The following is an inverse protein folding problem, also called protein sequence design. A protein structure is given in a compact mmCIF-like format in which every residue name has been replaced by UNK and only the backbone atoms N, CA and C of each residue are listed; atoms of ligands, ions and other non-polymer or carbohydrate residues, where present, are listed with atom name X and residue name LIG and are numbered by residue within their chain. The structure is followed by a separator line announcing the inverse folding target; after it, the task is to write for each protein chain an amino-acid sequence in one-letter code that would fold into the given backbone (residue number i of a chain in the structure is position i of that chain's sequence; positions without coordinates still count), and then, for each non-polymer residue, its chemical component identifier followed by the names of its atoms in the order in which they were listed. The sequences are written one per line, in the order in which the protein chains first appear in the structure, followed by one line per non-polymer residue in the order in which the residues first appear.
data_IF_773950793321
#
_entry.id   IF_773950793321
#
_cell.length_a   1.000
_cell.length_b   1.000
_cell.length_c   1.000
_cell.angle_alpha   90.00
_cell.angle_beta   90.00
_cell.angle_gamma   90.00
#
_symmetry.space_group_name_H-M   'P 1'
#
loop_
_entity.id
_entity.type
_entity.pdbx_description
1 polymer ?
#
# COMPACT_ATOMS: atom_id res chain seq x y z
N UNK A 1 33.18 -11.47 -31.60
CA UNK A 1 33.43 -10.24 -29.87
C UNK A 1 34.33 -9.36 -30.06
N UNK A 2 34.58 -8.25 -31.19
CA UNK A 2 34.74 -6.63 -31.20
C UNK A 2 33.10 -5.71 -30.62
N UNK A 3 32.80 -6.47 -31.32
CA UNK A 3 31.23 -5.16 -31.26
C UNK A 3 30.76 -5.09 -29.95
N UNK A 4 31.07 -5.87 -29.16
CA UNK A 4 30.60 -5.97 -27.70
C UNK A 4 31.50 -4.50 -27.09
N UNK A 5 32.20 -4.39 -27.17
CA UNK A 5 33.45 -3.59 -26.02
C UNK A 5 33.11 -1.59 -27.04
N UNK A 6 33.13 -2.15 -28.20
CA UNK A 6 32.50 -1.09 -28.92
C UNK A 6 30.94 0.11 -28.01
N UNK A 7 30.22 -0.69 -28.15
CA UNK A 7 28.96 -0.51 -27.89
C UNK A 7 29.02 0.11 -26.41
N UNK A 8 29.90 -0.77 -25.20
CA UNK A 8 29.74 -0.45 -23.80
C UNK A 8 30.84 0.65 -23.49
N UNK A 9 31.77 1.38 -24.48
CA UNK A 9 32.24 2.34 -24.47
C UNK A 9 31.71 3.48 -24.22
N UNK A 10 31.00 3.41 -25.92
CA UNK A 10 30.14 4.66 -25.96
C UNK A 10 28.84 4.68 -25.36
N UNK A 11 28.31 3.72 -24.74
CA UNK A 11 27.18 4.19 -23.96
C UNK A 11 28.05 4.41 -22.45
N UNK A 12 29.34 4.25 -21.50
CA UNK A 12 29.96 4.67 -20.54
C UNK A 12 29.96 6.50 -21.00
N UNK A 13 30.25 6.95 -21.93
CA UNK A 13 30.77 8.26 -22.52
C UNK A 13 29.52 8.62 -22.75
N UNK A 14 28.84 8.64 -23.37
CA UNK A 14 27.13 9.10 -23.03
C UNK A 14 26.62 9.42 -21.76
N UNK A 15 26.83 8.27 -20.51
CA UNK A 15 26.41 8.51 -19.70
C UNK A 15 27.41 9.62 -18.65
N UNK A 16 28.22 9.21 -18.83
CA UNK A 16 29.06 10.18 -18.36
C UNK A 16 28.89 11.78 -18.67
N UNK A 17 28.74 12.28 -19.84
CA UNK A 17 28.24 13.41 -20.27
C UNK A 17 26.81 13.54 -19.74
N UNK A 18 25.82 12.81 -19.92
CA UNK A 18 24.36 13.15 -19.45
C UNK A 18 24.19 13.75 -17.74
N UNK A 19 25.46 12.90 -17.02
CA UNK A 19 25.27 13.15 -15.62
C UNK A 19 26.03 13.91 -15.30
N UNK A 20 27.08 14.73 -16.39
CA UNK A 20 27.44 16.37 -16.15
C UNK A 20 26.59 17.28 -16.88
N UNK A 21 25.71 16.84 -17.57
CA UNK A 21 24.89 17.98 -18.61
C UNK A 21 23.15 17.86 -17.58
N UNK A 22 22.70 17.29 -16.29
CA UNK A 22 22.18 17.03 -15.36
C UNK A 22 22.28 18.24 -14.38
N UNK A 23 23.39 19.00 -14.71
CA UNK A 23 23.55 20.21 -13.78
C UNK A 23 23.54 21.71 -13.77
N UNK A 24 23.03 21.68 -14.81
CA UNK A 24 22.70 22.73 -15.82
C UNK A 24 20.85 23.42 -15.99
N UNK A 25 20.40 24.72 -15.38
CA UNK A 25 19.03 25.26 -15.86
C UNK A 25 18.39 24.84 -17.14
N UNK A 26 17.12 24.45 -17.30
CA UNK A 26 16.01 24.02 -17.78
C UNK A 26 16.25 24.60 -19.23
N UNK A 27 16.35 25.70 -19.13
CA UNK A 27 15.20 26.64 -20.29
C UNK A 27 15.79 26.66 -21.72
N UNK A 28 16.84 26.06 -22.23
CA UNK A 28 17.56 26.15 -23.46
C UNK A 28 18.75 25.01 -23.66
N UNK A 29 17.84 23.85 -25.08
CA UNK A 29 18.90 22.78 -24.65
C UNK A 29 18.29 21.98 -26.29
N UNK A 30 19.36 22.06 -27.32
CA UNK A 30 18.83 20.62 -28.21
C UNK A 30 20.28 20.77 -28.09
N UNK A 31 20.96 19.10 -28.50
CA UNK A 31 22.16 18.57 -28.65
C UNK A 31 21.59 17.60 -30.22
N UNK A 32 23.08 18.01 -30.62
CA UNK A 32 22.82 17.23 -31.68
C UNK A 32 24.37 16.43 -32.10
N UNK A 33 24.28 14.68 -32.41
CA UNK A 33 25.48 14.25 -32.52
C UNK A 33 25.84 14.62 -34.43
N UNK A 34 26.92 14.29 -33.94
CA UNK A 34 27.19 14.77 -35.99
C UNK A 34 28.54 14.06 -35.92
N UNK A 35 27.96 12.51 -36.78
CA UNK A 35 29.44 11.60 -37.18
C UNK A 35 30.28 12.30 -38.67
N UNK A 36 30.88 12.24 -38.58
CA UNK A 36 31.60 12.83 -40.34
C UNK A 36 32.74 11.60 -40.22
N UNK A 37 32.84 11.18 -41.35
CA UNK A 37 34.21 10.20 -41.74
C UNK A 37 34.97 11.01 -42.97
N UNK A 38 36.25 11.02 -43.10
CA UNK A 38 36.95 11.24 -43.60
C UNK A 38 38.16 10.49 -44.17
N UNK A 39 38.52 10.15 -45.09
CA UNK A 39 39.38 9.34 -45.78
C UNK A 39 41.31 10.32 -45.97
N UNK A 40 41.36 10.29 -45.58
CA UNK A 40 43.22 10.68 -45.62
C UNK A 40 43.97 9.85 -46.82
N UNK A 41 44.53 10.46 -47.96
CA UNK A 41 44.95 9.59 -48.51
C UNK A 41 46.53 10.53 -48.39
N UNK A 42 47.26 9.97 -47.49
CA UNK A 42 49.12 9.81 -47.01
C UNK A 42 49.41 8.37 -47.76
N UNK A 43 51.07 9.23 -48.38
CA UNK A 43 51.62 8.41 -49.19
C UNK A 43 52.51 7.04 -47.81
N UNK A 44 52.14 6.37 -47.36
CA UNK A 44 52.29 5.01 -46.46
C UNK A 44 51.52 3.85 -46.33
N UNK A 45 52.48 2.48 -46.77
CA UNK A 45 52.03 1.33 -46.94
C UNK A 45 50.98 0.68 -45.83
N UNK A 46 49.91 1.47 -45.41
CA UNK A 46 48.91 1.40 -44.66
C UNK A 46 47.40 1.80 -44.69
N UNK A 47 46.03 2.01 -45.13
CA UNK A 47 45.00 3.05 -45.38
C UNK A 47 44.88 3.00 -43.76
N UNK A 48 44.85 4.05 -42.84
CA UNK A 48 44.62 4.35 -41.42
C UNK A 48 43.14 4.92 -42.00
N UNK A 49 42.02 4.59 -41.45
CA UNK A 49 40.93 5.39 -41.28
C UNK A 49 40.47 5.92 -39.45
N UNK A 50 40.29 7.23 -39.65
CA UNK A 50 40.05 7.81 -38.64
C UNK A 50 38.14 8.45 -38.24
N UNK A 51 38.17 7.95 -36.97
CA UNK A 51 36.63 8.32 -36.68
C UNK A 51 36.19 9.46 -36.13
N UNK A 52 36.32 10.67 -36.37
CA UNK A 52 36.17 12.04 -35.61
C UNK A 52 35.01 11.93 -34.83
N UNK A 53 34.22 12.17 -33.65
CA UNK A 53 33.15 12.12 -33.18
C UNK A 53 33.07 13.38 -32.71
N UNK A 54 32.34 14.30 -33.32
CA UNK A 54 32.60 15.10 -32.53
C UNK A 54 30.51 16.11 -31.78
N UNK A 55 30.53 16.09 -30.65
CA UNK A 55 29.51 17.28 -30.00
C UNK A 55 29.30 18.37 -29.70
N UNK A 56 28.47 19.00 -30.20
CA UNK A 56 28.11 20.50 -30.73
C UNK A 56 26.98 20.89 -29.79
N UNK A 57 27.22 21.84 -28.80
CA UNK A 57 26.41 22.25 -28.07
C UNK A 57 26.21 23.47 -28.33
N UNK A 58 24.52 24.30 -28.62
CA UNK A 58 24.12 24.94 -28.86
C UNK A 58 23.86 25.97 -27.85
N UNK A 59 23.90 27.13 -27.05
CA UNK A 59 23.52 28.16 -26.08
C UNK A 59 23.42 29.35 -26.57
N UNK A 60 22.16 29.52 -27.43
CA UNK A 60 21.86 30.60 -28.11
C UNK A 60 22.58 31.09 -29.53
N UNK A 61 22.76 32.06 -29.83
CA UNK A 61 24.07 32.49 -31.09
C UNK A 61 25.06 31.89 -31.17
N UNK A 62 25.57 30.85 -30.22
CA UNK A 62 26.95 30.32 -29.85
C UNK A 62 27.35 29.58 -29.96
N UNK A 63 28.88 29.09 -30.54
CA UNK A 63 28.27 27.42 -30.76
C UNK A 63 30.23 27.10 -29.73
N UNK A 64 29.94 26.25 -28.99
CA UNK A 64 31.31 25.86 -28.56
C UNK A 64 31.03 24.04 -28.81
N UNK A 65 32.80 24.05 -29.13
CA UNK A 65 32.55 22.50 -30.06
C UNK A 65 34.05 21.64 -29.47
N UNK A 66 33.39 20.79 -28.96
CA UNK A 66 34.52 19.93 -27.81
C UNK A 66 34.91 18.83 -28.86
N UNK A 67 36.27 18.49 -29.31
CA UNK A 67 36.51 17.50 -30.28
C UNK A 67 36.99 16.17 -29.56
N UNK A 68 36.91 15.41 -30.04
CA UNK A 68 37.46 13.81 -29.06
C UNK A 68 38.25 13.17 -30.31
N UNK A 69 39.60 13.15 -30.45
CA UNK A 69 40.71 12.15 -31.39
C UNK A 69 40.28 11.07 -30.93
N UNK A 70 39.85 9.72 -31.47
CA UNK A 70 40.32 8.53 -31.02
C UNK A 70 40.39 7.88 -32.55
N UNK A 71 42.29 7.37 -32.22
CA UNK A 71 42.41 6.55 -33.96
C UNK A 71 42.16 5.14 -33.31
N UNK A 72 42.03 4.35 -34.71
CA UNK A 72 41.32 3.01 -34.44
C UNK A 72 42.10 2.12 -35.68
N UNK A 73 42.44 1.15 -35.81
CA UNK A 73 43.08 0.06 -37.45
C UNK A 73 41.87 -0.83 -36.59
N UNK A 74 41.05 -0.99 -38.03
CA UNK A 74 40.08 -2.05 -38.25
C UNK A 74 40.67 -2.64 -39.41
N UNK A 75 40.45 -4.26 -39.78
CA UNK A 75 40.55 -4.87 -40.86
C UNK A 75 39.31 -5.28 -40.94
N UNK A 76 39.27 -5.52 -42.60
CA UNK A 76 38.11 -5.63 -43.36
C UNK A 76 37.63 -6.99 -43.30
N UNK A 77 36.61 -7.11 -42.68
CA UNK A 77 35.57 -8.61 -43.71
C UNK A 77 34.17 -7.88 -43.26
N UNK A 78 34.06 -8.22 -45.05
CA UNK A 78 32.81 -7.60 -45.81
C UNK A 78 31.38 -8.20 -45.36
N UNK A 79 30.09 -8.23 -44.34
CA UNK A 79 29.06 -9.16 -44.40
C UNK A 79 28.14 -7.83 -44.38
N UNK A 80 27.15 -7.48 -45.29
CA UNK A 80 25.76 -6.81 -45.30
C UNK A 80 24.69 -6.92 -44.28
N UNK A 81 24.70 -6.03 -43.35
CA UNK A 81 23.92 -6.22 -42.26
C UNK A 81 22.74 -4.92 -42.76
N UNK A 82 21.32 -4.93 -42.97
CA UNK A 82 20.45 -4.07 -43.00
C UNK A 82 20.21 -4.05 -42.06
N UNK A 83 20.13 -2.54 -41.06
CA UNK A 83 19.78 -2.19 -39.60
C UNK A 83 18.68 -1.48 -40.10
N UNK A 84 17.35 -2.48 -39.80
CA UNK A 84 15.82 -1.51 -39.88
C UNK A 84 16.09 -0.90 -38.17
N UNK A 85 16.17 0.38 -38.64
CA UNK A 85 15.94 0.90 -37.37
C UNK A 85 14.69 1.14 -36.82
N UNK A 86 14.22 0.43 -35.76
CA UNK A 86 13.29 0.50 -35.06
C UNK A 86 13.56 1.92 -34.14
N UNK A 87 11.78 2.79 -33.75
CA UNK A 87 12.10 3.92 -33.07
C UNK A 87 12.06 3.37 -31.09
N UNK A 88 13.10 4.67 -30.58
CA UNK A 88 13.66 4.47 -29.51
C UNK A 88 12.21 3.73 -28.81
N UNK A 89 12.47 2.55 -27.97
CA UNK A 89 11.63 2.28 -26.87
C UNK A 89 12.26 2.73 -25.64
N UNK A 90 11.46 4.34 -25.39
CA UNK A 90 11.10 4.61 -24.02
C UNK A 90 10.72 3.98 -23.17
N UNK A 91 11.71 2.73 -22.13
CA UNK A 91 11.05 2.74 -21.35
C UNK A 91 10.76 3.45 -19.69
N UNK A 92 9.32 4.16 -20.00
CA UNK A 92 9.10 5.04 -19.07
C UNK A 92 8.36 3.64 -18.02
N UNK A 93 8.97 3.52 -17.39
CA UNK A 93 7.79 2.93 -15.80
C UNK A 93 6.99 3.81 -15.67
N UNK A 94 5.52 3.67 -15.82
CA UNK A 94 4.41 4.59 -15.64
C UNK A 94 4.80 4.03 -14.26
N UNK A 95 4.44 5.44 -13.14
CA UNK A 95 4.46 5.48 -11.88
C UNK A 95 2.83 5.05 -11.72
N UNK A 96 2.67 4.00 -11.26
CA UNK A 96 1.30 3.21 -11.79
C UNK A 96 1.13 3.75 -10.44
N UNK A 97 -0.12 5.03 -10.46
CA UNK A 97 -0.87 5.76 -8.80
C UNK A 97 -1.57 4.36 -8.46
N UNK A 98 -2.22 4.53 -6.92
CA UNK A 98 -2.70 3.96 -6.07
C UNK A 98 -4.70 3.67 -7.42
N UNK A 99 -5.15 4.52 -8.00
CA UNK A 99 -5.70 4.39 -8.44
C UNK A 99 -5.86 3.71 -10.12
N UNK A 100 -4.71 3.51 -10.70
CA UNK A 100 -4.11 2.20 -11.54
C UNK A 100 -4.34 1.13 -10.94
N UNK A 101 -4.45 0.56 -9.79
CA UNK A 101 -4.04 -1.02 -9.32
C UNK A 101 -6.10 -1.27 -9.14
N UNK A 102 -6.87 -0.12 -8.71
CA UNK A 102 -8.28 -0.48 -8.97
C UNK A 102 -9.11 -0.31 -10.24
N UNK A 103 -8.70 0.61 -11.34
CA UNK A 103 -9.30 0.95 -12.61
C UNK A 103 -9.55 -0.49 -12.78
N UNK A 104 -8.65 -1.87 -12.97
CA UNK A 104 -8.57 -2.79 -13.54
C UNK A 104 -9.90 -3.60 -12.68
N UNK A 105 -10.24 -3.13 -11.34
CA UNK A 105 -11.33 -3.90 -10.62
C UNK A 105 -12.71 -2.67 -10.19
N UNK A 106 -13.15 -2.43 -11.26
CA UNK A 106 -14.03 -1.36 -10.53
C UNK A 106 -15.43 -2.07 -9.99
N UNK A 107 -15.30 -0.90 -8.89
CA UNK A 107 -16.81 -1.46 -7.90
C UNK A 107 -17.86 -0.60 -8.26
N UNK A 108 -18.98 -0.67 -8.54
CA UNK A 108 -20.23 0.07 -8.83
C UNK A 108 -21.07 -0.13 -7.60
N UNK A 109 -21.41 1.25 -7.07
CA UNK A 109 -22.51 1.66 -6.35
C UNK A 109 -23.94 1.27 -6.76
N UNK A 110 -24.31 0.47 -6.33
CA UNK A 110 -25.50 -0.35 -6.56
C UNK A 110 -26.75 0.91 -6.32
N UNK A 111 -27.79 0.57 -7.49
CA UNK A 111 -28.87 1.83 -7.61
C UNK A 111 -30.08 1.77 -6.61
N UNK A 112 -29.97 0.75 -6.12
CA UNK A 112 -30.67 0.79 -4.69
C UNK A 112 -30.03 0.94 -3.51
N UNK A 113 -29.97 2.26 -3.11
CA UNK A 113 -29.17 2.31 -1.67
C UNK A 113 -30.38 2.08 -1.06
N UNK A 114 -30.10 1.31 0.41
CA UNK A 114 -30.82 0.93 1.20
C UNK A 114 -30.80 2.21 2.32
N UNK A 115 -31.91 2.47 2.91
CA UNK A 115 -32.05 3.53 4.16
C UNK A 115 -31.90 2.46 5.57
N UNK A 116 -31.20 1.93 5.72
CA UNK A 116 -30.79 1.28 7.12
C UNK A 116 -31.70 1.68 8.58
N UNK A 117 -31.88 2.81 8.21
CA UNK A 117 -32.77 3.50 9.71
C UNK A 117 -34.06 3.02 9.68
N UNK A 118 -35.15 2.89 8.67
CA UNK A 118 -36.39 2.28 8.18
C UNK A 118 -36.55 0.61 8.34
N UNK A 119 -35.44 -0.29 7.78
CA UNK A 119 -35.95 -1.81 7.39
C UNK A 119 -36.02 -2.59 8.86
N UNK A 120 -37.00 -2.95 8.90
CA UNK A 120 -37.41 -3.94 10.08
C UNK A 120 -37.38 -5.43 10.00
N UNK A 121 -36.39 -5.78 8.67
CA UNK A 121 -36.16 -7.02 8.20
C UNK A 121 -34.86 -6.54 7.13
N UNK A 122 -33.75 -7.95 7.50
CA UNK A 122 -32.58 -7.61 6.16
C UNK A 122 -32.74 -8.47 4.98
N UNK A 123 -32.77 -7.82 3.81
CA UNK A 123 -32.81 -7.77 2.93
C UNK A 123 -31.84 -9.25 2.26
N UNK A 124 -32.47 -10.32 1.65
CA UNK A 124 -31.44 -11.51 0.89
C UNK A 124 -30.51 -11.14 0.62
N UNK A 125 -30.08 -9.66 -0.23
CA UNK A 125 -29.11 -9.46 -0.57
C UNK A 125 -28.07 -9.16 0.81
N UNK A 126 -28.28 -9.03 1.64
CA UNK A 126 -27.20 -8.51 3.02
C UNK A 126 -27.35 -9.83 4.34
N UNK A 127 -28.45 -10.92 3.72
CA UNK A 127 -28.40 -12.49 4.39
C UNK A 127 -27.43 -12.74 4.45
N UNK A 128 -25.68 -13.13 5.28
CA UNK A 128 -24.86 -13.67 5.02
C UNK A 128 -25.55 -14.93 6.17
N UNK A 129 -24.93 -16.10 4.88
CA UNK A 129 -25.47 -17.58 5.88
C UNK A 129 -23.96 -18.11 6.18
N UNK A 130 -24.03 -19.09 7.09
CA UNK A 130 -22.89 -19.47 7.39
C UNK A 130 -21.91 -20.51 6.45
N UNK A 131 -22.74 -20.59 5.42
CA UNK A 131 -22.40 -20.83 3.89
C UNK A 131 -21.57 -19.99 3.13
N UNK A 132 -21.88 -18.67 3.95
CA UNK A 132 -21.02 -17.30 3.22
C UNK A 132 -19.93 -17.09 4.25
N UNK A 133 -19.64 -17.96 5.08
CA UNK A 133 -18.59 -17.79 6.61
C UNK A 133 -17.75 -19.31 6.37
N UNK A 134 -17.83 -20.05 4.97
CA UNK A 134 -17.52 -21.59 5.07
C UNK A 134 -15.74 -21.59 5.22
N UNK A 135 -14.99 -20.41 5.32
CA UNK A 135 -13.48 -20.52 5.38
C UNK A 135 -13.77 -20.76 7.02
N UNK A 136 -14.21 -20.84 7.94
CA UNK A 136 -13.77 -20.75 9.31
C UNK A 136 -14.94 -21.29 10.82
N UNK A 137 -14.79 -22.50 10.50
CA UNK A 137 -15.03 -23.28 11.75
C UNK A 137 -13.82 -24.18 11.69
N UNK A 138 -13.53 -24.29 13.19
CA UNK A 138 -13.65 -25.27 13.86
C UNK A 138 -12.43 -25.01 15.36
N UNK A 139 -12.51 -25.68 16.39
CA UNK A 139 -13.37 -26.77 16.89
C UNK A 139 -13.69 -26.05 18.19
N UNK A 140 -15.01 -26.56 18.79
CA UNK A 140 -16.14 -26.61 20.45
C UNK A 140 -14.61 -27.13 20.89
N UNK A 141 -13.60 -26.27 21.76
CA UNK A 141 -13.39 -26.66 22.94
C UNK A 141 -13.45 -25.67 24.01
N UNK A 142 -14.50 -26.01 24.83
CA UNK A 142 -14.57 -24.91 25.99
C UNK A 142 -12.54 -24.84 27.32
N UNK A 143 -12.35 -23.78 26.45
CA UNK A 143 -11.40 -23.56 26.85
C UNK A 143 -11.62 -21.94 27.57
N UNK A 144 -11.52 -22.02 29.23
CA UNK A 144 -11.78 -20.57 29.56
C UNK A 144 -10.98 -19.87 29.72
N UNK A 145 -10.37 -19.88 28.60
CA UNK A 145 -8.59 -18.56 28.75
C UNK A 145 -9.15 -18.14 27.86
N UNK A 146 -9.89 -16.85 28.58
CA UNK A 146 -10.56 -15.67 27.55
C UNK A 146 -8.96 -14.20 27.75
N UNK A 147 -8.62 -15.47 26.02
CA UNK A 147 -7.37 -14.44 25.87
C UNK A 147 -7.92 -12.97 25.17
N UNK A 148 -7.19 -12.07 25.62
CA UNK A 148 -7.88 -10.98 24.57
C UNK A 148 -6.91 -10.03 23.78
N UNK A 149 -7.02 -9.28 23.19
CA UNK A 149 -6.08 -8.80 22.40
C UNK A 149 -5.13 -7.63 23.78
N UNK A 150 -3.67 -7.71 23.65
CA UNK A 150 -2.65 -6.82 24.36
C UNK A 150 -2.98 -5.44 24.36
N UNK A 151 -3.07 -4.66 25.36
CA UNK A 151 -3.12 -3.64 25.39
C UNK A 151 -1.40 -2.70 25.88
N UNK A 152 -0.98 -1.74 24.97
CA UNK A 152 0.06 -1.80 25.38
C UNK A 152 0.24 0.11 25.36
N UNK A 153 0.66 0.25 26.84
CA UNK A 153 1.12 1.92 27.17
C UNK A 153 2.12 2.27 26.40
N UNK A 154 2.11 3.33 25.25
CA UNK A 154 3.22 3.76 24.76
C UNK A 154 4.02 4.88 25.87
N UNK A 155 3.84 4.67 26.79
CA UNK A 155 4.79 5.56 27.65
C UNK A 155 5.62 4.30 28.43
N UNK A 156 5.11 3.24 28.58
CA UNK A 156 5.87 2.60 29.26
C UNK A 156 7.00 1.72 28.66
N UNK A 157 8.36 1.67 30.00
CA UNK A 157 9.83 1.82 29.36
C UNK A 157 9.84 0.50 28.49
N UNK A 158 9.52 -0.14 29.24
CA UNK A 158 9.45 -1.65 28.18
C UNK A 158 8.43 -1.62 26.53
N UNK A 159 8.06 -0.55 26.44
CA UNK A 159 7.12 -0.54 25.20
C UNK A 159 7.48 -1.10 23.97
N UNK A 160 9.21 -0.89 23.84
CA UNK A 160 9.21 -1.89 22.61
C UNK A 160 9.55 -3.32 22.66
N UNK A 161 9.34 -3.97 23.75
CA UNK A 161 9.58 -5.55 23.98
C UNK A 161 8.00 -5.60 24.02
N UNK A 162 7.24 -4.73 24.38
CA UNK A 162 5.82 -5.51 24.99
C UNK A 162 5.13 -5.45 23.28
N UNK A 163 4.92 -4.61 22.38
CA UNK A 163 4.83 -4.10 21.27
C UNK A 163 5.35 -5.63 20.18
N UNK A 164 6.57 -5.46 20.24
CA UNK A 164 7.02 -6.93 19.75
C UNK A 164 6.36 -8.22 19.91
N UNK A 165 5.91 -8.22 21.00
CA UNK A 165 5.55 -9.75 21.65
C UNK A 165 4.05 -9.36 21.15
N UNK A 166 3.44 -8.32 21.46
CA UNK A 166 1.95 -8.21 20.92
C UNK A 166 1.87 -8.38 19.22
N UNK A 167 2.95 -7.75 18.37
CA UNK A 167 2.62 -8.21 17.36
C UNK A 167 3.05 -9.14 16.56
N UNK A 168 3.95 -10.63 17.65
CA UNK A 168 4.10 -11.52 16.94
C UNK A 168 3.03 -12.90 17.55
N UNK A 169 2.61 -12.56 18.70
CA UNK A 169 1.57 -13.55 18.76
C UNK A 169 0.09 -13.33 18.50
N UNK A 170 -0.52 -12.13 18.20
CA UNK A 170 -1.46 -11.60 17.87
C UNK A 170 -1.56 -10.60 16.83
N UNK A 171 -0.72 -10.41 16.14
CA UNK A 171 -0.87 -9.53 15.24
C UNK A 171 -1.25 -7.59 14.80
N UNK A 172 -2.67 -7.57 16.12
CA UNK A 172 -3.07 -6.78 16.79
C UNK A 172 -2.95 -6.30 18.05
N UNK A 173 -3.18 -5.09 18.65
CA UNK A 173 -2.91 -4.71 19.81
C UNK A 173 -3.60 -3.00 19.87
N UNK A 174 -4.16 -2.93 21.26
CA UNK A 174 -4.58 -1.60 21.78
C UNK A 174 -3.32 -1.00 21.72
N UNK A 175 -3.20 0.19 22.00
CA UNK A 175 -2.28 1.39 22.10
C UNK A 175 -3.42 2.06 23.04
N UNK A 176 -2.57 2.53 24.05
CA UNK A 176 -3.00 3.95 25.05
C UNK A 176 -1.85 4.96 24.95
N UNK A 177 -1.96 5.72 25.93
CA UNK A 177 -1.03 7.19 26.08
C UNK A 177 -0.42 7.17 24.69
N UNK A 178 -1.64 7.25 23.65
CA UNK A 178 -0.50 7.24 21.63
C UNK A 178 -0.18 9.10 22.01
N UNK A 179 -0.54 9.87 22.65
CA UNK A 179 -0.49 11.53 22.46
C UNK A 179 -1.41 11.76 21.42
N UNK A 180 -2.23 11.36 20.59
CA UNK A 180 -3.37 12.18 20.31
C UNK A 180 -4.79 12.56 21.01
N UNK A 181 -4.72 13.84 21.21
CA UNK A 181 -5.77 14.72 21.77
C UNK A 181 -6.96 13.60 21.49
N UNK A 182 -7.85 13.64 22.93
CA UNK A 182 -8.76 12.86 23.04
C UNK A 182 -10.23 13.78 22.08
N UNK A 183 -9.72 15.09 22.54
CA UNK A 183 -10.94 15.92 21.51
C UNK A 183 -10.91 16.22 20.03
N UNK A 184 -9.61 15.70 19.56
CA UNK A 184 -9.82 15.35 18.21
C UNK A 184 -10.11 14.33 18.03
N UNK A 185 -10.00 13.39 18.50
CA UNK A 185 -10.84 11.56 18.23
C UNK A 185 -12.31 12.03 18.38
N UNK A 186 -13.01 12.73 19.11
CA UNK A 186 -14.30 13.13 19.66
C UNK A 186 -14.54 14.30 17.96
N UNK A 187 -13.71 14.89 17.62
CA UNK A 187 -13.89 16.01 16.58
C UNK A 187 -14.30 14.86 15.13
N UNK A 188 -13.28 14.22 15.04
CA UNK A 188 -13.26 13.36 13.93
C UNK A 188 -14.36 12.30 13.67
N UNK A 189 -14.98 11.98 14.70
CA UNK A 189 -16.19 11.32 15.35
C UNK A 189 -17.27 11.64 14.81
N UNK A 190 -17.59 13.13 15.42
CA UNK A 190 -18.84 14.02 15.27
C UNK A 190 -18.42 14.44 13.75
N UNK A 191 -17.29 14.56 13.06
CA UNK A 191 -17.57 14.58 11.46
C UNK A 191 -18.24 12.97 10.77
N UNK A 192 -17.92 12.49 11.20
CA UNK A 192 -18.05 11.22 10.54
C UNK A 192 -19.64 10.88 10.79
N UNK A 193 -20.17 10.98 12.42
CA UNK A 193 -21.36 11.28 12.37
C UNK A 193 -22.09 11.59 11.63
N UNK A 194 -22.33 13.28 11.31
CA UNK A 194 -22.58 14.27 10.20
C UNK A 194 -22.50 13.78 9.03
N UNK A 195 -21.34 13.26 8.36
CA UNK A 195 -21.45 12.63 7.27
C UNK A 195 -22.20 11.52 7.24
N UNK A 196 -22.73 10.84 7.81
CA UNK A 196 -23.60 9.91 7.40
C UNK A 196 -25.00 9.77 7.37
N UNK A 197 -25.12 10.46 9.03
CA UNK A 197 -26.54 11.01 8.94
C UNK A 197 -26.79 12.51 7.69
N UNK A 198 -26.33 12.30 6.94
CA UNK A 198 -26.74 13.15 5.46
C UNK A 198 -27.81 12.30 4.72
N UNK A 199 -28.61 13.54 4.08
CA UNK A 199 -29.55 12.72 3.10
C UNK A 199 -28.90 11.54 1.99
N UNK A 200 -29.47 10.31 1.66
CA UNK A 200 -28.67 9.19 0.73
C UNK A 200 -28.07 10.70 -0.22
N UNK A 201 -29.25 11.22 -0.88
CA UNK A 201 -29.03 12.23 -2.04
C UNK A 201 -27.56 13.18 -1.91
N UNK A 202 -27.60 13.89 -0.55
CA UNK A 202 -26.40 14.88 -0.54
C UNK A 202 -25.33 13.89 -0.47
N UNK A 203 -24.97 12.38 -0.21
CA UNK A 203 -23.90 11.38 -0.01
C UNK A 203 -23.27 11.43 -0.83
N UNK A 204 -24.66 10.97 -2.43
CA UNK A 204 -23.99 10.77 -3.18
C UNK A 204 -23.26 11.49 -3.93
N UNK A 205 -23.09 12.89 -4.00
CA UNK A 205 -22.73 13.90 -4.45
C UNK A 205 -21.47 13.74 -4.14
N UNK A 206 -21.17 12.93 -3.16
CA UNK A 206 -19.65 13.00 -3.17
C UNK A 206 -19.21 10.99 -3.55
N UNK A 207 -20.13 10.70 -4.20
CA UNK A 207 -19.60 9.09 -4.70
C UNK A 207 -18.49 8.77 -5.48
N UNK A 208 -17.73 7.96 -4.94
CA UNK A 208 -16.60 7.35 -5.33
C UNK A 208 -17.03 6.61 -6.99
N UNK A 209 -16.20 7.42 -7.70
CA UNK A 209 -16.60 6.94 -9.25
C UNK A 209 -16.13 5.57 -9.21
N UNK A 210 -16.74 4.08 -10.08
CA UNK A 210 -16.24 2.80 -10.19
C UNK A 210 -14.49 2.64 -9.94
N UNK A 211 -13.74 3.61 -10.43
CA UNK A 211 -12.68 2.86 -10.77
C UNK A 211 -11.88 4.27 -10.03
N UNK A 212 -12.27 4.98 -8.74
CA UNK A 212 -11.58 5.87 -8.02
C UNK A 212 -11.75 5.18 -6.80
N UNK A 213 -10.63 5.46 -6.21
CA UNK A 213 -10.54 5.42 -4.74
C UNK A 213 -11.00 6.00 -3.48
N UNK A 214 -11.61 7.67 -3.68
CA UNK A 214 -11.73 8.38 -2.59
C UNK A 214 -13.39 8.59 -2.61
N UNK A 215 -14.30 8.64 -2.33
CA UNK A 215 -15.27 9.05 -1.81
C UNK A 215 -16.40 8.37 -1.25
N UNK A 216 -17.80 8.64 -1.19
CA UNK A 216 -18.96 7.82 -0.85
C UNK A 216 -19.26 6.22 -1.27
N UNK A 217 -19.10 5.29 -0.89
CA UNK A 217 -19.97 3.95 -1.59
C UNK A 217 -19.35 2.84 -0.53
N UNK A 218 -19.44 1.59 -1.13
CA UNK A 218 -19.34 0.23 -0.27
C UNK A 218 -17.88 -0.32 -0.35
N UNK A 219 -17.46 -1.05 1.15
CA UNK A 219 -16.42 -1.52 0.78
C UNK A 219 -15.76 -2.07 -0.31
N UNK A 220 -14.86 -1.75 -0.64
CA UNK A 220 -14.30 -2.37 -1.90
C UNK A 220 -14.10 -3.85 -1.96
N UNK A 221 -13.68 -4.31 -0.90
CA UNK A 221 -13.73 -5.78 -0.77
C UNK A 221 -15.06 -6.35 -1.10
N UNK A 222 -16.27 -5.75 -0.72
CA UNK A 222 -17.56 -6.10 -1.44
C UNK A 222 -17.83 -6.92 -3.16
N UNK A 223 -17.11 -6.51 -3.96
CA UNK A 223 -16.81 -7.31 -4.95
C UNK A 223 -16.52 -8.85 -5.35
N UNK A 224 -15.80 -9.55 -3.83
CA UNK A 224 -15.24 -10.56 -3.65
C UNK A 224 -16.35 -10.90 -2.58
N UNK A 225 -17.82 -11.08 -2.79
CA UNK A 225 -19.02 -11.34 -2.08
C UNK A 225 -20.05 -11.64 -2.75
N UNK A 226 -21.00 -12.43 -2.72
CA UNK A 226 -21.98 -12.31 -3.43
C UNK A 226 -22.93 -11.95 -2.42
N UNK A 227 -22.74 -11.66 -1.22
CA UNK A 227 -24.15 -10.42 -0.23
C UNK A 227 -22.94 -9.45 -0.10
N UNK A 228 -23.81 -8.13 0.30
CA UNK A 228 -23.90 -7.16 0.43
C UNK A 228 -23.56 -7.05 1.99
N UNK A 229 -22.68 -5.43 2.43
CA UNK A 229 -22.35 -5.71 3.85
C UNK A 229 -23.48 -4.67 4.38
N UNK A 230 -23.83 -4.56 5.50
CA UNK A 230 -24.63 -4.26 6.33
C UNK A 230 -23.76 -2.68 7.21
N UNK A 231 -23.12 -2.15 5.71
CA UNK A 231 -22.44 -0.90 6.54
C UNK A 231 -22.21 0.37 5.28
N UNK A 232 -22.04 1.50 5.82
CA UNK A 232 -21.92 2.56 4.68
C UNK A 232 -20.13 3.03 5.06
N UNK A 233 -19.80 3.06 3.94
CA UNK A 233 -18.44 3.78 3.82
C UNK A 233 -17.63 4.96 2.94
N UNK A 234 -16.61 6.00 3.23
CA UNK A 234 -16.30 7.08 3.07
C UNK A 234 -14.97 6.81 2.71
N UNK A 235 -14.17 7.00 2.15
CA UNK A 235 -12.43 6.86 1.26
C UNK A 235 -11.74 8.06 1.75
N UNK A 236 -10.99 8.68 1.97
CA UNK A 236 -10.36 9.51 1.64
C UNK A 236 -8.92 9.13 1.11
N UNK A 237 -8.41 9.74 0.09
CA UNK A 237 -6.93 9.65 -0.24
C UNK A 237 -6.23 10.83 -0.63
N UNK A 238 -5.60 11.38 0.32
CA UNK A 238 -5.06 12.99 -0.27
C UNK A 238 -6.38 13.90 0.59
N UNK A 239 -6.82 15.08 -0.16
CA UNK A 239 -7.42 16.01 0.17
C UNK A 239 -8.94 15.83 0.57
N UNK A 240 -10.07 16.48 1.31
CA UNK A 240 -11.46 15.62 1.47
C UNK A 240 -11.95 16.78 0.77
N UNK A 241 -11.09 18.20 0.43
CA UNK A 241 -11.76 19.38 -0.12
C UNK A 241 -12.69 19.01 -0.81
N UNK A 242 -12.40 18.66 -2.29
CA UNK A 242 -13.62 18.23 -3.16
C UNK A 242 -14.89 17.98 -2.52
N UNK A 243 -14.52 16.79 -2.54
CA UNK A 243 -16.04 16.05 -2.02
C UNK A 243 -16.86 16.50 -1.06
N UNK A 244 -16.14 17.57 0.32
CA UNK A 244 -16.57 17.92 1.18
C UNK A 244 -17.28 18.82 1.20
N UNK A 245 -16.13 19.89 -0.30
CA UNK A 245 -17.64 21.51 -0.59
C UNK A 245 -18.42 20.44 -1.46
N UNK A 246 -18.73 18.97 -1.64
CA UNK A 246 -20.10 18.63 -2.55
C UNK A 246 -21.35 18.45 -1.31
N UNK A 247 -20.39 18.14 -0.16
CA UNK A 247 -22.15 17.88 1.12
C UNK A 247 -22.11 18.90 1.79
N UNK A 248 -21.10 19.30 1.96
CA UNK A 248 -21.29 20.81 2.77
C UNK A 248 -20.71 22.32 2.31
N UNK A 249 -21.41 23.07 1.44
CA UNK A 249 -20.89 23.74 0.58
C UNK A 249 -20.68 25.74 1.59
N UNK A 250 -21.26 25.25 2.74
CA UNK A 250 -21.13 26.53 3.37
C UNK A 250 -20.29 26.33 4.55
N UNK A 251 -20.26 25.25 5.20
CA UNK A 251 -19.01 24.30 6.35
C UNK A 251 -18.29 23.73 5.63
N UNK A 252 -17.69 23.54 4.74
CA UNK A 252 -16.55 22.10 4.21
C UNK A 252 -15.35 22.78 5.29
N UNK A 253 -14.98 23.68 5.12
CA UNK A 253 -13.59 24.12 5.95
C UNK A 253 -13.15 23.84 7.05
N UNK A 254 -14.40 23.85 7.78
CA UNK A 254 -14.12 23.42 9.58
C UNK A 254 -13.98 22.24 9.23
N UNK A 255 -14.92 21.13 8.71
CA UNK A 255 -14.72 19.46 8.68
C UNK A 255 -13.37 19.04 7.86
N UNK A 256 -13.12 19.79 6.66
CA UNK A 256 -11.43 19.59 6.21
C UNK A 256 -10.29 19.79 7.06
N UNK A 257 -10.12 20.92 7.74
CA UNK A 257 -9.58 21.25 8.91
C UNK A 257 -9.13 20.30 10.04
N UNK A 258 -10.41 19.03 10.22
CA UNK A 258 -10.76 18.37 11.47
C UNK A 258 -10.02 17.08 10.64
N UNK A 259 -10.39 16.73 9.53
CA UNK A 259 -9.75 15.71 9.11
C UNK A 259 -8.15 15.47 8.70
N UNK A 260 -7.77 16.85 8.24
CA UNK A 260 -6.11 17.42 7.96
C UNK A 260 -5.76 17.08 9.46
N UNK A 261 -6.04 17.69 10.05
CA UNK A 261 -5.33 17.53 11.69
C UNK A 261 -5.27 16.35 11.94
N UNK A 262 -6.39 15.48 11.94
CA UNK A 262 -6.25 13.74 12.04
C UNK A 262 -5.42 13.05 11.36
N UNK A 263 -5.69 13.28 10.35
CA UNK A 263 -4.84 12.44 9.40
C UNK A 263 -3.25 12.78 9.59
N UNK A 264 -2.84 14.36 9.77
CA UNK A 264 -1.91 14.30 10.57
C UNK A 264 -0.78 13.99 11.79
N UNK A 265 -1.57 13.52 13.07
CA UNK A 265 -1.42 13.09 13.78
C UNK A 265 -1.74 11.75 13.81
N UNK A 266 -2.21 11.01 12.88
CA UNK A 266 -2.30 9.83 12.41
C UNK A 266 -0.81 9.13 12.10
N UNK A 267 -0.80 9.94 10.98
CA UNK A 267 0.60 9.87 10.15
C UNK A 267 1.80 9.30 11.26
N UNK A 268 2.21 11.04 12.53
CA UNK A 268 3.13 10.65 13.20
C UNK A 268 3.31 9.67 13.95
N UNK A 269 1.83 9.09 14.42
CA UNK A 269 1.73 7.87 15.52
C UNK A 269 2.18 6.11 14.51
N UNK A 270 1.07 6.48 13.33
CA UNK A 270 1.95 5.23 12.46
C UNK A 270 3.49 4.96 11.87
N UNK A 271 4.08 6.45 11.83
CA UNK A 271 5.31 6.32 12.02
C UNK A 271 6.11 5.91 13.32
N UNK A 272 6.30 6.30 14.12
CA UNK A 272 6.41 6.03 15.65
C UNK A 272 6.17 4.54 15.80
N UNK A 273 5.03 3.93 15.88
CA UNK A 273 4.50 2.59 16.03
C UNK A 273 5.21 1.85 14.66
N UNK A 274 5.71 2.31 13.77
CA UNK A 274 6.31 1.35 12.60
C UNK A 274 8.01 1.41 13.17
N UNK A 275 8.21 2.11 13.90
CA UNK A 275 9.85 2.18 14.56
C UNK A 275 9.93 1.21 15.54
N UNK A 276 8.89 1.35 16.36
CA UNK A 276 8.65 0.50 17.61
C UNK A 276 8.57 -0.83 17.19
N UNK A 277 7.70 -1.34 16.27
CA UNK A 277 7.69 -2.56 15.69
C UNK A 277 9.11 -2.81 15.26
N UNK A 278 9.34 -2.63 14.26
CA UNK A 278 10.68 -2.55 13.42
C UNK A 278 11.97 -2.62 14.66
N UNK A 279 12.20 -2.21 15.71
CA UNK A 279 13.30 -1.77 16.78
C UNK A 279 13.38 -2.65 17.25
N UNK A 280 11.81 -3.29 17.38
CA UNK A 280 11.85 -4.78 18.35
C UNK A 280 11.97 -6.05 18.01
N UNK A 281 12.47 -5.79 16.27
CA UNK A 281 12.87 -6.93 15.67
C UNK A 281 14.59 -6.54 15.56
N UNK A 282 14.70 -5.47 16.40
CA UNK A 282 16.68 -5.11 16.46
C UNK A 282 16.99 -4.24 14.95
N UNK A 283 15.63 -3.90 13.84
CA UNK A 283 15.55 -3.13 13.10
C UNK A 283 16.31 -1.87 13.65
N UNK A 284 17.06 -0.98 12.40
CA UNK A 284 17.40 0.19 12.34
C UNK A 284 17.40 0.63 11.44
N UNK A 285 17.03 2.54 11.24
CA UNK A 285 17.20 3.30 10.11
C UNK A 285 18.48 2.73 9.40
N UNK A 286 19.38 2.53 9.48
CA UNK A 286 20.52 1.72 8.61
C UNK A 286 19.91 0.62 8.15
N UNK A 287 19.52 -0.43 8.44
CA UNK A 287 18.78 -1.37 7.98
C UNK A 287 17.65 -1.63 6.75
N UNK A 288 17.22 -0.29 6.67
CA UNK A 288 15.61 0.15 5.80
C UNK A 288 16.37 1.62 4.82
N UNK A 289 16.86 1.21 3.71
CA UNK A 289 17.65 2.53 3.15
C UNK A 289 16.07 3.63 2.57
N UNK A 290 14.95 3.32 2.12
CA UNK A 290 14.03 4.30 1.95
C UNK A 290 13.35 4.50 2.93
N UNK A 291 13.94 3.99 4.31
CA UNK A 291 12.83 4.52 5.62
C UNK A 291 13.95 5.52 6.82
N UNK A 292 15.43 5.87 5.89
CA UNK A 292 16.74 6.42 6.92
C UNK A 292 15.66 8.11 6.44
N UNK A 293 16.24 9.60 6.96
CA UNK A 293 16.63 10.63 6.65
C UNK A 293 16.34 11.21 5.73
N UNK A 294 16.72 10.81 4.70
CA UNK A 294 16.65 11.19 3.13
C UNK A 294 16.06 10.34 2.10
N UNK A 295 14.90 9.19 2.88
CA UNK A 295 14.10 8.51 2.07
C UNK A 295 12.48 8.63 3.25
N UNK A 296 12.82 9.84 4.13
CA UNK A 296 11.38 10.30 4.88
C UNK A 296 10.89 11.49 3.65
N UNK A 297 10.15 10.37 2.37
CA UNK A 297 9.46 11.32 1.63
C UNK A 297 8.14 11.85 2.07
N UNK A 298 7.69 12.96 2.35
CA UNK A 298 6.37 13.37 2.19
C UNK A 298 5.31 12.83 1.50
N UNK A 299 5.74 11.53 1.11
CA UNK A 299 4.56 10.96 0.48
C UNK A 299 4.62 9.22 0.49
N UNK A 300 4.31 9.15 1.75
CA UNK A 300 3.75 7.81 2.30
C UNK A 300 2.35 7.69 1.79
N UNK A 301 1.74 6.50 1.43
CA UNK A 301 0.53 6.39 0.93
C UNK A 301 -0.37 6.33 1.96
N UNK A 302 -1.29 7.33 2.02
CA UNK A 302 -2.08 7.08 3.30
C UNK A 302 -3.40 6.96 2.60
N UNK A 303 -4.45 6.39 3.48
CA UNK A 303 -6.24 6.28 3.03
C UNK A 303 -6.89 6.57 4.42
N UNK A 304 -7.81 7.30 4.73
CA UNK A 304 -8.73 7.40 5.63
C UNK A 304 -10.26 7.24 5.22
N UNK A 305 -10.32 5.95 6.12
CA UNK A 305 -11.63 4.96 5.94
C UNK A 305 -12.40 5.03 6.66
N UNK A 306 -13.66 5.95 6.88
CA UNK A 306 -14.90 6.28 8.16
C UNK A 306 -15.56 5.37 7.71
N UNK A 307 -15.81 4.67 8.01
CA UNK A 307 -17.10 3.33 8.50
C UNK A 307 -18.23 3.50 9.43
N UNK A 308 -19.27 3.53 8.85
CA UNK A 308 -20.52 3.37 9.78
C UNK A 308 -21.04 2.71 9.65
N UNK A 309 -21.73 1.37 10.26
CA UNK A 309 -22.56 0.26 10.83
C UNK A 309 -23.57 0.79 11.72
N UNK A 310 -25.04 0.91 10.68
CA UNK A 310 -26.51 0.94 11.36
C UNK A 310 -26.73 -0.05 12.28
N UNK A 311 -27.53 0.22 13.46
CA UNK A 311 -28.61 -0.56 13.83
C UNK A 311 -28.70 -1.92 13.02
N UNK A 312 -28.89 -3.23 13.31
CA UNK A 312 -29.52 -4.02 12.09
C UNK A 312 -30.81 -5.09 13.11
N UNK A 313 -31.80 -5.59 12.58
CA UNK A 313 -32.72 -6.26 13.01
C UNK A 313 -32.36 -7.35 13.48
N UNK A 314 -31.80 -8.09 12.62
CA UNK A 314 -30.91 -9.41 13.15
C UNK A 314 -29.58 -9.84 12.52
N UNK A 315 -28.57 -9.11 13.50
CA UNK A 315 -26.96 -8.85 13.48
C UNK A 315 -26.33 -10.60 13.50
N UNK A 316 -27.19 -11.64 13.61
CA UNK A 316 -26.87 -13.19 13.31
C UNK A 316 -26.38 -13.34 11.67
N UNK A 317 -27.62 -13.07 10.99
CA UNK A 317 -27.98 -13.05 9.18
C UNK A 317 -27.45 -11.87 8.56
N UNK A 318 -26.24 -10.85 9.22
CA UNK A 318 -25.60 -9.35 8.87
C UNK A 318 -23.99 -9.56 8.93
N UNK A 319 -23.24 -9.08 8.03
CA UNK A 319 -21.94 -8.57 8.35
C UNK A 319 -21.64 -7.43 7.87
N UNK A 320 -20.51 -6.36 9.25
CA UNK A 320 -20.63 -5.65 8.37
C UNK A 320 -19.48 -5.18 7.49
N UNK A 321 -18.50 -6.03 7.81
CA UNK A 321 -16.84 -5.92 7.14
C UNK A 321 -16.85 -7.07 7.00
N UNK A 322 -16.68 -7.72 6.02
CA UNK A 322 -16.77 -9.59 5.88
C UNK A 322 -14.81 -10.03 6.44
N UNK A 323 -14.26 -10.84 6.74
CA UNK A 323 -13.40 -11.20 7.16
C UNK A 323 -12.44 -10.99 5.67
N UNK A 324 -11.09 -10.29 6.07
CA UNK A 324 -10.11 -9.93 5.32
C UNK A 324 -9.02 -9.17 6.39
N UNK A 325 -7.56 -9.66 5.46
CA UNK A 325 -6.53 -8.72 5.84
C UNK A 325 -6.17 -7.20 5.57
N UNK A 326 -5.32 -6.69 5.95
CA UNK A 326 -5.07 -5.27 5.30
C UNK A 326 -3.88 -5.48 4.32
N UNK A 327 -4.29 -4.46 3.38
CA UNK A 327 -2.85 -4.38 2.22
C UNK A 327 -1.63 -3.48 2.32
N UNK A 328 -1.97 -2.96 3.89
CA UNK A 328 -0.48 -1.54 4.39
C UNK A 328 0.31 -2.32 5.31
N UNK A 329 1.19 -1.52 5.57
CA UNK A 329 2.39 -1.29 6.66
C UNK A 329 1.23 -1.76 8.07
N UNK A 330 0.43 -0.98 8.27
CA UNK A 330 -0.44 -1.19 9.83
C UNK A 330 -1.50 -0.30 8.92
N UNK A 331 -2.41 -0.20 10.29
CA UNK A 331 -3.78 0.57 10.50
C UNK A 331 -3.94 0.76 11.68
N UNK A 332 -4.46 1.67 12.00
CA UNK A 332 -4.91 2.77 12.73
C UNK A 332 -5.84 2.56 13.48
N UNK A 333 -7.01 2.29 13.72
CA UNK A 333 -8.21 2.02 14.21
C UNK A 333 -8.84 2.82 15.09
N UNK A 334 -9.63 3.91 15.08
CA UNK A 334 -10.61 4.68 15.86
C UNK A 334 -12.25 3.43 16.04
N UNK A 335 -12.31 3.17 17.25
CA UNK A 335 -13.47 2.58 17.68
C UNK A 335 -14.51 3.50 17.93
N UNK A 336 -15.42 4.09 18.00
CA UNK A 336 -16.59 4.51 19.56
C UNK A 336 -17.03 3.53 20.32
N UNK A 337 -17.59 3.81 21.53
CA UNK A 337 -18.16 2.87 22.56
C UNK A 337 -19.06 1.87 22.23
N UNK A 338 -18.66 1.39 20.48
CA UNK A 338 -19.65 0.26 20.08
C UNK A 338 -18.77 -1.11 20.01
N UNK A 339 -18.77 -2.16 20.51
CA UNK A 339 -18.12 -3.37 20.02
C UNK A 339 -18.64 -3.60 18.63
N UNK A 340 -17.67 -4.37 17.81
CA UNK A 340 -18.02 -5.12 16.19
C UNK A 340 -16.50 -5.39 15.82
N UNK A 341 -15.35 -5.31 15.89
CA UNK A 341 -14.18 -5.99 15.52
C UNK A 341 -13.71 -6.74 16.16
N UNK A 342 -13.50 -8.28 15.15
CA UNK A 342 -13.09 -9.82 15.54
C UNK A 342 -12.26 -9.80 14.72
N UNK A 343 -10.91 -10.35 16.09
CA UNK A 343 -9.71 -11.15 14.77
C UNK A 343 -10.12 -12.63 15.29
N UNK A 344 -9.22 -12.77 14.24
CA UNK A 344 -9.16 -14.58 14.23
C UNK A 344 -7.94 -15.20 14.97
N UNK A 345 -7.91 -15.70 15.68
CA UNK A 345 -6.80 -15.98 16.53
C UNK A 345 -6.95 -17.67 16.47
N UNK A 346 -5.38 -17.97 16.11
CA UNK A 346 -5.29 -19.75 16.19
C UNK A 346 -5.80 -20.47 17.49
N UNK A 347 -6.44 -21.37 17.16
CA UNK A 347 -6.74 -22.53 18.32
C UNK A 347 -7.76 -21.90 19.14
N UNK A 348 -8.45 -20.45 18.79
CA UNK A 348 -9.06 -20.08 19.66
C UNK A 348 -10.84 -19.72 19.00
N UNK A 349 -10.46 -19.32 17.76
CA UNK A 349 -11.62 -19.03 16.54
C UNK A 349 -11.46 -17.06 16.40
N UNK A 350 -12.88 -16.78 16.58
CA UNK A 350 -13.27 -15.15 16.36
C UNK A 350 -13.38 -14.53 17.70
N UNK A 351 -12.64 -13.70 17.96
CA UNK A 351 -12.25 -12.78 19.42
C UNK A 351 -12.65 -11.75 19.13
N UNK A 352 -13.48 -10.83 19.98
CA UNK A 352 -14.37 -9.87 19.88
C UNK A 352 -12.71 -8.87 20.54
N UNK A 353 -13.17 -7.46 20.41
CA UNK A 353 -12.14 -6.48 20.77
C UNK A 353 -13.04 -5.36 21.46
N UNK A 354 -12.92 -5.07 22.38
CA UNK A 354 -13.89 -4.11 22.92
C UNK A 354 -13.12 -2.83 22.47
N UNK A 355 -13.86 -1.87 22.29
CA UNK A 355 -13.63 -0.60 22.77
C UNK A 355 -12.52 -0.14 24.09
N UNK A 356 -11.85 0.43 24.10
CA UNK A 356 -11.21 1.35 25.08
C UNK A 356 -11.33 2.96 24.79
N UNK A 357 -11.92 3.57 25.82
CA UNK A 357 -12.07 5.03 26.01
C UNK A 357 -11.00 5.54 25.82
N UNK A 358 -10.53 6.27 24.55
CA UNK A 358 -9.03 7.13 24.27
C UNK A 358 -8.32 6.04 23.83
N UNK A 359 -8.32 4.95 23.25
CA UNK A 359 -7.52 3.79 23.08
C UNK A 359 -7.93 4.03 21.61
N UNK A 360 -6.55 3.12 20.64
CA UNK A 360 -6.84 3.03 19.62
C UNK A 360 -6.38 1.50 19.42
N UNK A 361 -6.75 0.46 18.21
CA UNK A 361 -6.59 -0.24 17.86
C UNK A 361 -5.72 -0.82 16.57
N UNK A 362 -4.33 -1.41 16.83
CA UNK A 362 -3.27 -1.16 15.70
C UNK A 362 -3.17 -2.93 14.90
N UNK A 363 -3.52 -2.85 13.74
CA UNK A 363 -3.36 -3.94 13.28
C UNK A 363 -1.90 -4.02 12.39
N UNK A 364 -0.91 -4.87 12.31
CA UNK A 364 -0.17 -5.46 11.37
C UNK A 364 -0.46 -5.89 9.84
N UNK A 365 -0.46 -5.44 8.78
CA UNK A 365 -0.76 -5.40 7.60
C UNK A 365 0.64 -6.50 6.69
N UNK A 366 -0.37 -6.77 5.37
CA UNK A 366 -0.15 -7.58 4.75
C UNK A 366 1.92 -7.03 4.58
N UNK A 367 1.80 -6.05 4.09
CA UNK A 367 3.11 -5.34 3.96
C UNK A 367 4.08 -5.84 5.30
N UNK A 368 3.92 -5.28 6.33
CA UNK A 368 4.73 -5.78 6.84
C UNK A 368 4.54 -6.82 7.43
N UNK A 369 3.73 -7.68 7.46
CA UNK A 369 4.12 -9.00 7.17
C UNK A 369 5.27 -9.57 6.30
N UNK A 370 4.81 -9.16 5.54
CA UNK A 370 6.43 -9.48 3.98
C UNK A 370 7.67 -8.66 4.34
N UNK A 371 7.60 -7.64 5.00
CA UNK A 371 8.84 -6.79 5.40
C UNK A 371 9.63 -7.74 6.76
N UNK A 372 8.67 -8.25 7.87
CA UNK A 372 9.41 -8.58 8.74
C UNK A 372 9.73 -10.24 8.22
N UNK A 373 9.24 -10.63 7.70
CA UNK A 373 9.60 -12.06 7.08
C UNK A 373 8.38 -13.06 7.63
N UNK A 374 7.31 -12.53 7.82
CA UNK A 374 6.14 -13.73 8.27
C UNK A 374 6.46 -13.41 9.93
N UNK A 375 7.05 -12.81 10.47
CA UNK A 375 7.42 -12.63 12.00
C UNK A 375 6.27 -12.13 12.66
N UNK A 376 5.53 -10.63 12.19
CA UNK A 376 4.37 -10.88 12.44
C UNK A 376 3.12 -10.91 11.23
N UNK A 377 2.01 -11.78 11.79
CA UNK A 377 0.92 -12.33 11.57
C UNK A 377 0.11 -10.65 10.90
N UNK A 378 0.07 -11.30 9.37
CA UNK A 378 -1.48 -10.45 9.31
C UNK A 378 -2.27 -11.01 9.60
N UNK A 379 -3.29 -10.45 10.51
CA UNK A 379 -4.72 -11.54 10.95
C UNK A 379 -6.27 -11.21 10.40
N UNK A 380 -6.44 -11.49 10.15
CA UNK A 380 -8.31 -11.98 9.26
C UNK A 380 -8.52 -11.23 10.75
N UNK A 381 -9.49 -10.50 10.45
CA UNK A 381 -10.26 -9.76 11.10
C UNK A 381 -11.79 -9.40 10.32
N UNK A 382 -12.74 -8.96 11.05
CA UNK A 382 -14.24 -8.90 10.47
C UNK A 382 -15.05 -7.45 11.55
N UNK A 383 -16.01 -6.60 10.62
CA UNK A 383 -16.58 -6.18 11.88
C UNK A 383 -18.23 -6.62 11.81
N UNK A 384 -18.57 -7.11 12.64
CA UNK A 384 -19.83 -8.03 12.98
C UNK A 384 -21.19 -6.52 13.51
N UNK A 385 -22.05 -6.46 13.23
CA UNK A 385 -23.12 -6.04 13.69
C UNK A 385 -23.51 -5.99 14.78
N UNK A 386 -24.50 -5.04 15.11
CA UNK A 386 -25.37 -5.12 16.86
C UNK A 386 -26.93 -4.86 16.27
N UNK A 387 -27.71 -5.03 17.15
CA UNK A 387 -28.72 -4.50 16.96
C UNK A 387 -29.40 -3.64 17.58
N UNK A 388 -28.81 -3.14 18.28
CA UNK A 388 -29.69 -1.63 19.22
C UNK A 388 -28.50 -0.78 19.32
N UNK A 389 -27.16 -0.83 18.89
CA UNK A 389 -26.70 0.40 19.03
C UNK A 389 -25.73 0.35 17.35
N UNK A 390 -25.70 1.76 16.82
CA UNK A 390 -24.48 2.08 16.05
C UNK A 390 -23.25 2.36 16.39
N UNK A 391 -22.62 1.55 15.48
CA UNK A 391 -20.75 1.90 15.77
C UNK A 391 -20.48 3.16 13.97
N UNK A 392 -19.69 3.39 14.50
CA UNK A 392 -18.87 4.30 13.95
C UNK A 392 -17.24 3.53 14.13
N UNK A 393 -16.62 3.67 13.14
CA UNK A 393 -14.55 3.55 13.13
C UNK A 393 -13.82 4.07 11.77
N UNK A 394 -13.17 4.70 12.20
CA UNK A 394 -12.24 5.33 11.59
C UNK A 394 -10.94 4.43 11.63
N UNK A 395 -10.74 3.78 10.25
CA UNK A 395 -9.28 3.54 10.01
C UNK A 395 -8.71 4.03 9.16
N UNK A 396 -7.41 4.29 9.94
CA UNK A 396 -5.88 5.30 9.13
C UNK A 396 -5.01 4.38 8.57
N UNK A 397 -4.95 3.69 7.29
CA UNK A 397 -4.62 2.69 6.64
C UNK A 397 -2.95 3.43 6.10
N UNK A 398 -2.14 2.78 6.78
CA UNK A 398 -0.53 3.30 6.61
C UNK A 398 -0.10 2.45 5.96
N UNK A 399 0.64 3.10 4.50
CA UNK A 399 1.62 2.00 3.50
C UNK A 399 2.61 3.03 3.68
N UNK A 400 4.03 2.27 2.54
CA UNK A 400 5.22 2.80 2.50
C UNK A 400 4.98 4.16 1.25
N UNK A 401 5.75 4.61 0.32
CA UNK A 401 5.80 5.13 -0.93
C UNK A 401 5.40 4.52 -1.78
N UNK A 402 4.75 4.97 -2.91
CA UNK A 402 4.49 3.69 -4.19
C UNK A 402 5.12 3.27 -4.75
N UNK A 403 6.28 4.13 -5.11
CA UNK A 403 7.89 2.85 -5.45
C UNK A 403 8.70 2.78 -4.61
N UNK A 404 8.57 2.26 -3.49
CA UNK A 404 9.16 1.10 -2.34
C UNK A 404 9.29 0.06 -3.24
N UNK A 405 10.15 -0.91 -3.22
CA UNK A 405 9.99 -2.63 -3.04
C UNK A 405 9.90 -2.83 -1.61
N UNK A 406 9.00 -3.39 -0.96
CA UNK A 406 8.73 -4.41 -0.05
C UNK A 406 9.29 -5.41 0.04
N UNK A 407 10.04 -5.98 0.62
CA UNK A 407 10.89 -7.25 1.00
C UNK A 407 11.08 -7.30 2.22
N UNK A 408 11.32 -8.99 2.72
CA UNK A 408 12.00 -9.38 3.88
C UNK A 408 13.36 -8.89 3.99
N UNK A 409 13.14 -8.51 5.61
CA UNK A 409 14.51 -7.03 5.74
C UNK A 409 16.04 -8.43 5.80
N UNK A 410 16.91 -8.09 5.05
CA UNK A 410 18.21 -8.74 5.40
C UNK A 410 18.66 -9.43 6.32
N UNK A 411 18.48 -8.70 7.79
CA UNK A 411 18.86 -8.78 8.94
C UNK A 411 18.39 -9.80 9.55
N UNK A 412 16.61 -10.27 9.08
CA UNK A 412 15.99 -11.25 9.72
C UNK A 412 15.41 -12.16 8.58
N UNK A 413 16.57 -12.60 7.85
CA UNK A 413 17.21 -13.30 6.55
C UNK A 413 18.18 -14.31 7.01
N UNK A 414 17.86 -15.66 6.78
CA UNK A 414 19.74 -16.55 7.19
C UNK A 414 19.26 -17.86 6.79
N UNK A 415 20.49 -18.74 6.70
CA UNK A 415 20.50 -19.85 6.18
C UNK A 415 19.00 -21.14 6.96
N UNK A 416 18.46 -20.81 8.11
CA UNK A 416 17.73 -21.22 8.88
C UNK A 416 16.52 -20.50 8.95
N UNK A 417 16.20 -19.39 8.09
CA UNK A 417 15.16 -18.33 7.91
C UNK A 417 15.08 -17.75 6.28
N UNK A 418 15.18 -18.49 5.82
CA UNK A 418 14.89 -18.26 4.03
C UNK A 418 14.17 -16.76 3.60
N UNK A 419 14.50 -15.86 2.80
CA UNK A 419 13.07 -14.80 2.43
C UNK A 419 11.90 -15.43 2.34
N UNK A 420 11.06 -15.66 2.53
CA UNK A 420 9.58 -16.05 2.33
C UNK A 420 8.98 -15.75 1.17
N UNK A 421 9.18 -14.45 0.83
CA UNK A 421 8.41 -13.56 0.21
C UNK A 421 9.24 -12.91 -0.83
N UNK A 422 8.99 -13.03 -2.02
CA UNK A 422 9.62 -11.93 -3.17
C UNK A 422 9.40 -10.77 -3.48
N UNK A 423 10.32 -9.68 -3.76
CA UNK A 423 10.08 -7.97 -3.79
C UNK A 423 8.65 -7.63 -4.41
N UNK A 424 8.02 -6.74 -3.45
CA UNK A 424 6.84 -6.07 -4.14
C UNK A 424 6.77 -4.63 -4.22
N UNK A 425 5.96 -4.07 -5.05
CA UNK A 425 6.00 -2.66 -4.65
C UNK A 425 3.84 -2.92 -3.88
N UNK A 426 4.03 -1.59 -3.09
CA UNK A 426 2.61 -1.61 -2.62
C UNK A 426 1.08 -1.96 -3.85
N UNK A 427 1.38 -1.07 -4.69
CA UNK A 427 0.85 -1.26 -5.94
C UNK A 427 0.96 -2.54 -6.51
N UNK A 428 1.67 -3.10 -6.86
CA UNK A 428 1.54 -4.88 -7.50
C UNK A 428 0.87 -5.41 -6.16
N UNK A 429 1.23 -5.21 -4.83
CA UNK A 429 0.36 -6.00 -3.80
C UNK A 429 -1.09 -5.85 -4.18
N UNK A 430 -1.41 -4.59 -4.04
CA UNK A 430 -2.94 -3.99 -4.24
C UNK A 430 -3.39 -4.97 -5.27
N UNK A 431 -2.56 -4.94 -6.41
CA UNK A 431 -3.34 -5.49 -8.06
C UNK A 431 -3.61 -7.21 -7.61
N UNK A 432 -2.13 -7.73 -6.61
CA UNK A 432 -2.41 -9.04 -6.36
C UNK A 432 -3.25 -9.36 -5.51
N UNK A 433 -3.76 -8.46 -4.40
CA UNK A 433 -5.28 -8.55 -3.20
C UNK A 433 -6.17 -8.47 -4.03
N UNK A 434 -6.66 -7.68 -5.11
CA UNK A 434 -7.52 -6.99 -6.33
C UNK A 434 -7.89 -8.62 -7.24
N UNK A 435 -7.38 -9.55 -7.61
CA UNK A 435 -7.32 -10.81 -7.86
C UNK A 435 -7.41 -11.67 -6.60
N UNK A 436 -6.87 -11.63 -6.05
CA UNK A 436 -6.48 -13.39 -5.21
C UNK A 436 -7.13 -12.69 -3.92
N UNK A 437 -7.39 -12.05 -3.23
CA UNK A 437 -8.07 -11.58 -1.98
C UNK A 437 -7.36 -11.69 -0.91
N UNK A 438 -7.63 -12.96 0.08
CA UNK A 438 -6.92 -13.71 1.13
C UNK A 438 -6.04 -14.42 0.69
N UNK A 439 -5.71 -14.27 -0.38
CA UNK A 439 -4.50 -15.39 -1.37
C UNK A 439 -3.67 -15.13 -1.70
N UNK A 440 -3.72 -13.30 -1.50
CA UNK A 440 -2.68 -12.44 -2.31
C UNK A 440 -0.85 -12.52 -1.38
N UNK A 441 -1.38 -12.99 -0.34
CA UNK A 441 0.17 -13.10 0.36
C UNK A 441 1.01 -14.47 -0.03
N UNK A 442 -0.07 -15.68 -0.28
CA UNK A 442 0.67 -16.63 -0.92
C UNK A 442 1.03 -16.45 -2.20
N UNK A 443 0.43 -15.74 -3.13
CA UNK A 443 0.70 -15.12 -4.41
C UNK A 443 1.72 -14.82 -4.80
N UNK A 444 2.24 -14.21 -3.88
CA UNK A 444 3.73 -13.38 -3.34
C UNK A 444 4.95 -14.32 -2.83
N UNK A 445 4.15 -15.03 -2.21
CA UNK A 445 5.62 -16.52 -1.32
C UNK A 445 6.39 -17.25 -2.40
N UNK A 446 7.61 -17.24 -2.08
CA UNK A 446 8.72 -17.75 -2.88
C UNK A 446 8.91 -19.24 -2.03
N UNK A 447 8.75 -19.50 -1.00
CA UNK A 447 9.08 -20.82 0.04
C UNK A 447 8.14 -20.77 1.02
N UNK A 448 8.10 -22.72 1.21
CA UNK A 448 6.88 -22.71 2.39
C UNK A 448 7.64 -22.29 3.59
N UNK A 449 6.90 -22.03 4.28
CA UNK A 449 7.37 -21.64 6.10
C UNK A 449 8.26 -23.08 6.60
N UNK A 450 9.38 -23.10 6.75
CA UNK A 450 9.74 -24.05 7.96
C UNK A 450 9.49 -23.94 9.31
N UNK A 451 8.84 -24.70 9.94
CA UNK A 451 8.07 -24.78 10.94
C UNK A 451 7.22 -23.80 11.38
N UNK A 452 5.93 -24.79 11.56
CA UNK A 452 4.56 -24.10 12.44
C UNK A 452 4.11 -23.07 12.19
N UNK A 453 4.68 -21.81 11.91
CA UNK A 453 4.41 -20.65 11.29
C UNK A 453 3.44 -20.78 10.17
N UNK A 454 1.88 -21.50 10.32
CA UNK A 454 0.98 -21.62 9.26
C UNK A 454 0.76 -19.92 8.80
N UNK A 455 0.41 -20.45 7.73
CA UNK A 455 0.00 -18.62 7.27
C UNK A 455 -1.65 -19.22 7.54
N UNK A 456 -2.07 -18.86 8.36
CA UNK A 456 -3.80 -18.95 8.76
C UNK A 456 -4.45 -19.11 7.38
N UNK A 457 -3.86 -18.34 6.46
CA UNK A 457 -4.69 -18.09 4.94
C UNK A 457 -4.59 -18.89 3.97
N UNK A 458 -3.15 -19.87 4.22
CA UNK A 458 -2.66 -20.68 3.41
C UNK A 458 -2.81 -22.30 3.67
N UNK A 459 -4.55 -22.94 3.14
CA UNK A 459 -4.63 -24.31 3.63
C UNK A 459 -4.29 -25.19 2.39
N UNK A 460 -2.93 -25.23 2.08
CA UNK A 460 -2.77 -26.10 0.82
C UNK A 460 -2.06 -27.56 2.08
N UNK A 461 -2.13 -27.91 2.58
CA UNK A 461 -1.53 -29.03 2.95
C UNK A 461 -2.86 -30.56 3.53
N UNK A 462 -3.43 -30.43 2.21
CA UNK A 462 -3.78 -31.62 2.35
C UNK A 462 -2.90 -32.89 1.85
N UNK A 463 -2.49 -33.79 3.02
CA UNK A 463 -1.60 -34.85 3.15
C UNK A 463 -2.85 -35.72 2.32
N UNK A 464 -2.20 -36.19 1.23
CA UNK A 464 -2.51 -37.48 0.44
C UNK A 464 -1.56 -38.61 1.68
N UNK A 465 -3.15 -39.29 2.14
CA UNK A 465 -2.32 -40.19 2.77
C UNK A 465 -2.85 -41.26 1.40
#
# INVERSE_FOLDING_TARGET
MPTITLITNLTLCVIACFLHWRKVPLCCRSLFLELTYQTQKEHSLLPSSTFTLSLLFYRGKSTLSLHILSVFSAWRTKLPVSLNLFPPVTFTMPSRSLADAFRSHPVHLHQKHLDFSTLQEIPDSHKWTQLDDIEQQHPSVESFITESVPVIDLLDPNVLQNIGNACKTWGVLHVTNHGIPISLLENVESVSSKLFSLPIQQKLKAARSPDGVSGYGVARISSFFSKLMWSEGFTIVGSPLEHFRQLWPQDYTKFCDVIEEHEKEMQKLARRLTWLMLGSLGITKKDLNWAGPKGESKEGGAALQLNSYPACPDPDLAMGLAAHTDSTLLTILYQNNTSGLQVLKEGIGWVTVPPIPGGLVVNVGDLLHILSNGLYPSVLHRAVVNRNKHRLSIAYLYGPPSTVLISPIQKLVGPNHPPLYRPVTWNEYLVAKAKHFNKALSSVRICAPLNGLVDVNDHNSVKVG
#
